data_IF_336448304516
#
_entry.id   IF_336448304516
#
_cell.length_a   1.000
_cell.length_b   1.000
_cell.length_c   1.000
_cell.angle_alpha   90.00
_cell.angle_beta   90.00
_cell.angle_gamma   90.00
#
_symmetry.space_group_name_H-M   'P 1'
#
loop_
_entity.id
_entity.type
_entity.pdbx_description
1 polymer ?
#
# COMPACT_ATOMS: atom_id res chain seq x y z
N UNK A 1 -17.35 53.20 -14.47
CA UNK A 1 -17.13 51.61 -14.76
C UNK A 1 -18.68 51.07 -15.09
N UNK A 2 -18.91 50.45 -16.59
CA UNK A 2 -20.42 49.90 -16.76
C UNK A 2 -20.49 48.95 -15.93
N UNK A 3 -21.75 48.84 -15.44
CA UNK A 3 -22.08 47.50 -14.71
C UNK A 3 -21.93 45.79 -15.25
N UNK A 4 -22.18 46.12 -16.81
CA UNK A 4 -21.99 44.85 -17.61
C UNK A 4 -20.92 44.91 -18.42
N UNK A 5 -19.92 45.57 -17.83
CA UNK A 5 -18.28 45.50 -18.17
C UNK A 5 -17.72 44.05 -18.17
N UNK A 6 -16.62 43.56 -18.75
CA UNK A 6 -16.22 42.08 -18.51
C UNK A 6 -14.73 42.27 -17.32
N UNK A 7 -15.05 41.87 -16.23
CA UNK A 7 -14.66 42.61 -15.37
C UNK A 7 -12.70 41.35 -15.46
N UNK A 8 -13.26 40.42 -16.38
CA UNK A 8 -11.41 39.74 -16.90
C UNK A 8 -10.66 40.59 -17.24
N UNK A 9 -11.04 41.84 -18.01
CA UNK A 9 -10.63 42.57 -18.99
C UNK A 9 -9.33 43.45 -17.87
N UNK A 10 -10.62 43.64 -16.58
CA UNK A 10 -9.95 44.80 -15.94
C UNK A 10 -8.97 44.44 -14.86
N UNK A 11 -9.10 43.04 -14.51
CA UNK A 11 -7.80 42.01 -13.94
C UNK A 11 -7.43 40.32 -14.24
N UNK A 12 -6.79 40.77 -15.31
CA UNK A 12 -6.78 39.64 -16.06
C UNK A 12 -5.97 38.32 -15.19
N UNK A 13 -4.87 39.08 -14.51
CA UNK A 13 -3.86 38.45 -13.92
C UNK A 13 -3.62 38.81 -12.30
N UNK A 14 -3.28 38.13 -11.00
CA UNK A 14 -2.56 38.08 -10.12
C UNK A 14 -1.88 39.90 -10.16
N UNK A 15 -2.76 40.57 -9.02
CA UNK A 15 -1.99 41.86 -9.39
C UNK A 15 -2.35 42.16 -7.86
N UNK A 16 -1.81 43.07 -7.01
CA UNK A 16 -2.24 44.16 -6.12
C UNK A 16 -3.31 44.70 -6.27
N UNK A 17 -4.01 44.47 -4.79
CA UNK A 17 -5.70 45.50 -4.73
C UNK A 17 -5.49 47.15 -5.12
N UNK A 18 -6.07 47.62 -6.23
CA UNK A 18 -5.84 48.80 -7.16
C UNK A 18 -7.29 49.63 -6.60
N UNK A 19 -6.88 50.54 -5.71
CA UNK A 19 -8.17 51.04 -5.15
C UNK A 19 -9.33 51.65 -6.17
N UNK A 20 -8.29 52.54 -7.16
CA UNK A 20 -8.94 53.10 -8.62
C UNK A 20 -9.34 52.70 -9.43
N UNK A 21 -9.03 51.14 -9.57
CA UNK A 21 -9.66 49.87 -10.43
C UNK A 21 -11.00 49.13 -10.14
N UNK A 22 -11.03 49.25 -8.75
CA UNK A 22 -11.82 48.49 -7.82
C UNK A 22 -13.47 49.03 -7.56
N UNK A 23 -14.12 48.84 -8.56
CA UNK A 23 -15.49 49.56 -8.64
C UNK A 23 -16.21 49.17 -7.12
N UNK A 24 -16.13 48.64 -6.31
CA UNK A 24 -16.76 48.38 -4.89
C UNK A 24 -16.13 48.94 -3.65
N UNK A 25 -17.13 49.44 -2.61
CA UNK A 25 -16.92 50.51 -1.81
C UNK A 25 -16.19 49.68 -0.75
N UNK A 26 -15.25 48.82 -0.60
CA UNK A 26 -15.05 48.01 0.23
C UNK A 26 -14.36 48.75 1.21
N UNK A 27 -14.43 48.29 2.74
CA UNK A 27 -13.71 48.98 3.62
C UNK A 27 -12.96 47.64 4.54
N UNK A 28 -11.85 48.76 5.66
CA UNK A 28 -10.95 47.17 6.34
C UNK A 28 -10.24 47.96 6.98
N UNK A 29 -10.24 47.40 8.51
CA UNK A 29 -9.74 47.79 9.23
C UNK A 29 -10.49 47.70 10.72
N UNK A 30 -10.16 47.68 12.09
CA UNK A 30 -10.98 48.05 13.50
C UNK A 30 -10.99 49.10 13.04
N UNK A 31 -12.86 49.70 13.41
CA UNK A 31 -13.22 50.74 14.08
C UNK A 31 -12.53 51.58 15.28
N UNK A 32 -12.59 52.94 15.21
CA UNK A 32 -12.46 53.56 16.25
C UNK A 32 -14.24 53.60 16.96
N UNK A 33 -13.67 53.76 18.28
CA UNK A 33 -15.45 53.72 19.08
C UNK A 33 -16.43 54.88 18.36
N UNK A 34 -17.56 54.37 18.17
CA UNK A 34 -18.35 54.94 16.91
C UNK A 34 -18.44 55.41 16.06
N UNK A 35 -16.76 54.84 15.15
CA UNK A 35 -16.06 54.83 14.35
C UNK A 35 -16.81 53.92 13.04
N UNK A 36 -16.72 53.99 11.95
CA UNK A 36 -16.80 53.08 10.28
C UNK A 36 -15.67 52.44 10.19
N UNK A 37 -15.13 51.44 9.83
CA UNK A 37 -13.74 50.81 9.06
C UNK A 37 -13.56 51.83 8.06
N UNK A 38 -11.68 51.83 8.07
CA UNK A 38 -11.33 52.86 6.91
C UNK A 38 -11.79 52.38 5.74
N UNK A 39 -12.09 53.41 4.61
CA UNK A 39 -12.33 53.29 3.49
C UNK A 39 -11.03 52.81 2.70
N UNK A 40 -11.38 51.83 1.33
CA UNK A 40 -10.24 51.39 0.28
C UNK A 40 -9.06 52.35 -0.17
N UNK A 41 -9.28 53.62 -0.28
CA UNK A 41 -7.74 54.43 -0.59
C UNK A 41 -7.29 54.78 0.91
N UNK A 42 -5.74 54.47 -0.04
CA UNK A 42 -4.62 54.13 0.99
C UNK A 42 -4.51 53.06 2.42
N UNK A 43 -5.54 52.26 2.19
CA UNK A 43 -5.58 51.28 3.20
C UNK A 43 -4.64 49.89 3.07
N UNK A 44 -3.53 49.86 3.88
CA UNK A 44 -2.28 48.88 3.39
C UNK A 44 -3.39 47.41 3.90
N UNK A 45 -4.01 47.42 4.77
CA UNK A 45 -4.48 45.98 5.05
C UNK A 45 -4.99 45.13 4.26
N UNK A 46 -5.68 46.47 3.01
CA UNK A 46 -6.06 45.90 1.59
C UNK A 46 -5.45 45.05 0.11
N UNK A 47 -4.02 45.72 0.69
CA UNK A 47 -2.88 45.20 -0.28
C UNK A 47 -1.99 44.17 0.64
N UNK A 48 -2.06 44.38 1.70
CA UNK A 48 -1.49 42.83 2.24
C UNK A 48 -2.54 41.69 1.79
N UNK A 49 -3.77 41.39 1.65
CA UNK A 49 -4.69 40.42 1.27
C UNK A 49 -4.08 39.91 -0.28
N UNK A 50 -4.07 38.79 -0.10
CA UNK A 50 -3.12 37.77 -1.98
C UNK A 50 -5.30 38.01 -2.30
N UNK A 51 -5.80 38.86 -3.02
CA UNK A 51 -6.96 38.94 -3.66
C UNK A 51 -7.34 37.97 -4.56
N UNK A 52 -8.46 37.15 -5.17
CA UNK A 52 -9.00 36.68 -6.01
C UNK A 52 -9.71 37.20 -7.01
N UNK A 53 -9.29 38.64 -7.30
CA UNK A 53 -10.04 39.11 -8.36
C UNK A 53 -10.19 39.02 -9.58
N UNK A 54 -8.88 38.44 -10.00
CA UNK A 54 -8.86 37.29 -11.30
C UNK A 54 -9.15 36.18 -11.15
N UNK A 55 -9.76 35.62 -10.40
CA UNK A 55 -10.03 34.16 -10.43
C UNK A 55 -11.81 33.84 -9.61
N UNK A 56 -12.09 35.24 -10.96
CA UNK A 56 -14.04 34.73 -10.47
C UNK A 56 -13.87 33.73 -11.04
N UNK A 57 -15.46 33.88 -10.75
CA UNK A 57 -15.92 32.34 -11.44
C UNK A 57 -16.38 32.27 -12.79
N UNK A 58 -16.72 33.77 -13.74
CA UNK A 58 -17.05 34.12 -14.63
C UNK A 58 -15.48 33.86 -15.52
N UNK A 59 -14.27 34.42 -15.01
CA UNK A 59 -12.78 34.50 -15.29
C UNK A 59 -12.95 32.59 -15.08
N UNK A 60 -13.19 31.95 -14.14
CA UNK A 60 -12.27 30.65 -14.14
C UNK A 60 -13.00 29.23 -15.67
N UNK A 61 -14.73 29.96 -15.49
CA UNK A 61 -15.26 29.07 -16.73
C UNK A 61 -14.23 29.58 -18.42
N UNK A 62 -14.62 30.58 -18.73
CA UNK A 62 -13.71 31.11 -19.90
C UNK A 62 -12.37 30.52 -19.76
N UNK A 63 -11.73 30.17 -18.72
CA UNK A 63 -10.17 29.64 -18.82
C UNK A 63 -9.99 28.44 -18.95
N UNK A 64 -11.34 27.49 -18.01
CA UNK A 64 -11.18 25.98 -18.32
C UNK A 64 -11.58 25.66 -20.35
N UNK A 65 -12.68 26.59 -20.40
CA UNK A 65 -12.97 25.66 -21.95
C UNK A 65 -12.15 26.43 -22.75
N UNK A 66 -10.87 27.32 -22.59
CA UNK A 66 -9.73 27.75 -23.42
C UNK A 66 -8.93 25.97 -23.15
N UNK A 67 -8.71 25.88 -22.32
CA UNK A 67 -7.55 24.58 -21.61
C UNK A 67 -8.31 23.47 -22.02
N UNK A 68 -9.34 23.47 -22.27
CA UNK A 68 -10.11 21.63 -22.78
C UNK A 68 -9.16 21.47 -24.07
N UNK A 69 -8.95 21.91 -24.52
CA UNK A 69 -8.21 21.52 -26.01
C UNK A 69 -6.97 20.76 -25.97
N UNK A 70 -6.39 20.89 -24.64
CA UNK A 70 -4.95 20.37 -23.86
C UNK A 70 -5.45 19.54 -23.14
N UNK A 71 -6.67 19.32 -22.60
CA UNK A 71 -7.45 17.96 -22.11
C UNK A 71 -6.99 16.55 -23.07
N UNK A 72 -7.30 15.28 -22.13
CA UNK A 72 -7.23 13.72 -23.24
C UNK A 72 -8.36 13.47 -22.01
N UNK A 73 -8.96 12.62 -23.00
CA UNK A 73 -10.24 11.84 -22.39
C UNK A 73 -9.66 10.85 -21.63
N UNK A 74 -10.52 10.54 -20.39
CA UNK A 74 -10.13 9.44 -19.22
C UNK A 74 -10.48 8.25 -19.86
N UNK A 75 -9.55 6.87 -20.22
CA UNK A 75 -10.17 5.34 -20.88
C UNK A 75 -11.07 5.19 -20.31
N UNK A 76 -12.67 4.82 -20.74
CA UNK A 76 -13.89 4.76 -20.08
C UNK A 76 -14.01 3.16 -19.84
N UNK A 77 -12.84 2.37 -20.28
CA UNK A 77 -12.75 0.97 -19.59
C UNK A 77 -11.90 0.64 -18.34
N UNK A 78 -10.93 1.85 -17.56
CA UNK A 78 -10.89 2.20 -16.48
C UNK A 78 -11.95 2.65 -15.74
N UNK A 79 -12.94 2.31 -15.22
CA UNK A 79 -14.20 2.52 -14.51
C UNK A 79 -13.90 2.52 -13.16
N UNK A 80 -13.17 1.43 -12.58
CA UNK A 80 -13.16 1.31 -11.20
C UNK A 80 -11.26 0.69 -11.04
N UNK A 81 -11.05 0.84 -9.75
CA UNK A 81 -9.50 0.41 -9.11
C UNK A 81 -9.41 -0.85 -9.32
N UNK A 82 -10.26 -2.19 -9.44
CA UNK A 82 -10.15 -2.90 -9.68
C UNK A 82 -9.46 -3.56 -10.81
N UNK A 83 -10.46 -2.87 -12.14
CA UNK A 83 -9.71 -3.11 -13.33
C UNK A 83 -8.43 -2.35 -13.82
N UNK A 84 -8.31 -0.93 -12.99
CA UNK A 84 -6.64 -0.40 -12.94
C UNK A 84 -5.69 -1.38 -12.43
N UNK A 85 -6.20 -2.44 -11.29
CA UNK A 85 -4.74 -3.28 -10.74
C UNK A 85 -4.82 -4.51 -11.30
N UNK A 86 -5.85 -4.26 -11.88
CA UNK A 86 -5.88 -5.56 -13.20
C UNK A 86 -5.05 -5.90 -14.30
N UNK A 87 -4.94 -4.70 -14.89
CA UNK A 87 -4.39 -4.12 -15.82
C UNK A 87 -2.64 -3.35 -15.91
N UNK A 88 -2.91 -2.98 -14.76
CA UNK A 88 -1.70 -2.03 -14.32
C UNK A 88 -1.35 -2.42 -12.91
N UNK A 89 -0.73 -3.30 -12.54
CA UNK A 89 -0.12 -4.16 -11.31
C UNK A 89 0.59 -3.00 -10.45
N UNK A 90 1.29 -2.39 -11.03
CA UNK A 90 2.34 -1.45 -10.38
C UNK A 90 2.06 -0.22 -10.67
N UNK A 91 2.48 0.49 -8.93
CA UNK A 91 2.03 2.11 -8.81
C UNK A 91 3.26 2.87 -8.97
N UNK A 92 3.53 3.92 -9.14
CA UNK A 92 4.93 4.56 -9.20
C UNK A 92 4.41 6.11 -8.71
N UNK A 93 4.84 6.00 -7.54
CA UNK A 93 4.58 7.35 -6.55
C UNK A 93 5.58 8.04 -6.67
N UNK A 94 5.53 9.35 -6.95
CA UNK A 94 6.02 10.55 -6.91
C UNK A 94 6.01 12.00 -6.19
N UNK A 95 6.74 12.45 -6.21
CA UNK A 95 6.61 13.82 -5.25
C UNK A 95 7.07 15.39 -5.79
N UNK A 96 6.37 15.97 -6.56
CA UNK A 96 6.63 17.57 -6.61
C UNK A 96 6.41 18.78 -5.52
N UNK A 97 7.26 19.50 -5.27
CA UNK A 97 6.85 20.60 -4.27
C UNK A 97 7.12 22.26 -4.90
N UNK A 98 6.66 22.79 -4.80
CA UNK A 98 6.18 24.23 -5.53
C UNK A 98 6.27 25.32 -3.61
N UNK A 99 7.47 25.86 -3.78
CA UNK A 99 8.14 26.90 -2.90
C UNK A 99 8.08 28.74 -3.31
N UNK A 100 7.89 29.40 -2.79
CA UNK A 100 8.13 30.72 -3.47
C UNK A 100 9.93 31.11 -3.08
N UNK A 101 10.39 31.43 -4.11
CA UNK A 101 11.56 31.62 -3.87
C UNK A 101 12.97 31.45 -5.09
N UNK A 102 13.78 32.01 -5.27
CA UNK A 102 14.37 31.78 -6.43
C UNK A 102 14.85 30.48 -7.17
N UNK A 103 15.16 29.51 -6.19
CA UNK A 103 15.81 28.60 -6.15
C UNK A 103 14.10 27.08 -6.41
N UNK A 104 14.10 26.41 -6.99
CA UNK A 104 13.06 25.34 -7.65
C UNK A 104 13.76 24.41 -7.09
N UNK A 105 14.88 23.97 -6.55
CA UNK A 105 15.84 23.05 -6.61
C UNK A 105 14.94 22.36 -4.68
N UNK A 106 14.24 21.03 -4.94
CA UNK A 106 14.02 20.51 -3.67
C UNK A 106 14.63 18.79 -3.73
N UNK A 107 15.35 18.37 -2.52
CA UNK A 107 16.10 17.16 -2.33
C UNK A 107 14.50 16.02 -2.41
N UNK A 108 14.21 16.64 -1.88
CA UNK A 108 13.16 15.42 -1.25
C UNK A 108 11.90 14.85 -2.69
N UNK A 109 12.08 15.59 -3.64
CA UNK A 109 11.40 15.57 -4.90
C UNK A 109 11.64 13.77 -6.12
N UNK A 110 13.51 13.77 -5.20
CA UNK A 110 13.90 12.61 -6.37
C UNK A 110 13.50 11.25 -5.71
N UNK A 111 12.83 11.47 -4.91
CA UNK A 111 12.52 10.02 -4.31
C UNK A 111 11.59 9.38 -5.00
N UNK A 112 11.23 7.98 -5.39
CA UNK A 112 10.32 7.26 -6.03
C UNK A 112 10.06 6.23 -5.53
N UNK A 113 9.15 5.66 -5.24
CA UNK A 113 8.16 4.64 -4.62
C UNK A 113 7.41 3.89 -5.65
N UNK A 114 8.16 2.49 -5.35
CA UNK A 114 7.17 1.43 -6.42
C UNK A 114 6.57 0.06 -5.67
N UNK A 115 5.25 0.45 -5.83
CA UNK A 115 4.43 -0.39 -5.24
C UNK A 115 4.25 -1.52 -5.94
N UNK A 116 4.00 -2.68 -5.46
CA UNK A 116 3.37 -3.92 -6.55
C UNK A 116 2.85 -5.10 -5.46
N UNK A 117 1.68 -5.73 -5.77
CA UNK A 117 1.34 -7.18 -5.08
C UNK A 117 1.79 -8.07 -5.42
N UNK A 118 2.12 -9.54 -4.92
CA UNK A 118 2.88 -10.07 -4.87
C UNK A 118 1.93 -11.28 -5.98
N UNK A 119 1.04 -11.30 -5.43
CA UNK A 119 -0.81 -11.66 -6.45
C UNK A 119 -0.59 -11.69 -7.79
N UNK A 120 -0.33 -10.25 -8.24
CA UNK A 120 0.23 -10.09 -9.65
C UNK A 120 0.96 -10.36 -10.02
N UNK A 121 2.35 -11.31 -9.67
CA UNK A 121 3.85 -11.32 -10.48
C UNK A 121 3.43 -12.75 -10.14
N UNK A 122 3.82 -13.05 -11.61
CA UNK A 122 4.15 -14.59 -11.76
C UNK A 122 4.91 -15.55 -11.17
N UNK A 123 4.79 -16.21 -9.31
CA UNK A 123 5.78 -16.39 -9.09
C UNK A 123 5.10 -18.17 -8.47
N UNK A 124 5.81 -18.56 -8.33
CA UNK A 124 5.36 -19.93 -8.20
C UNK A 124 5.71 -20.48 -6.07
N UNK A 125 5.37 -21.29 -5.65
CA UNK A 125 5.62 -20.96 -3.96
C UNK A 125 6.68 -20.77 -3.36
N UNK A 126 7.70 -21.63 -3.98
CA UNK A 126 9.30 -21.45 -4.11
C UNK A 126 9.62 -19.60 -4.12
N UNK A 127 9.41 -19.71 -5.48
CA UNK A 127 10.25 -17.61 -5.49
C UNK A 127 8.90 -16.96 -4.45
N UNK A 128 7.82 -16.89 -4.48
CA UNK A 128 7.27 -16.23 -3.84
C UNK A 128 7.89 -16.23 -1.81
N UNK A 129 7.88 -17.29 -1.73
CA UNK A 129 8.50 -17.45 -0.18
C UNK A 129 10.07 -17.20 -0.33
N UNK A 130 10.99 -17.21 -1.30
CA UNK A 130 12.21 -16.66 -1.29
C UNK A 130 12.46 -15.35 -1.32
N UNK A 131 11.40 -14.91 -2.12
CA UNK A 131 11.34 -13.10 -2.57
C UNK A 131 11.00 -12.73 -0.77
N UNK A 132 9.93 -13.13 -0.83
CA UNK A 132 9.29 -12.18 0.71
C UNK A 132 10.79 -12.22 1.77
N UNK A 133 11.47 -13.28 1.76
CA UNK A 133 12.44 -13.23 2.66
C UNK A 133 13.85 -12.42 2.51
N UNK A 134 13.93 -12.23 1.22
CA UNK A 134 15.05 -11.29 0.24
C UNK A 134 14.09 -9.78 0.30
N UNK A 135 13.26 -9.20 0.62
CA UNK A 135 12.31 -8.17 1.05
C UNK A 135 12.52 -8.15 2.01
N UNK A 136 12.60 -8.55 2.93
CA UNK A 136 11.90 -8.69 4.38
C UNK A 136 11.38 -7.42 5.23
N UNK A 137 11.44 -6.29 5.39
CA UNK A 137 10.71 -5.29 5.98
C UNK A 137 10.07 -4.63 4.96
N UNK A 138 10.05 -4.89 3.88
CA UNK A 138 9.48 -4.13 2.57
C UNK A 138 8.18 -4.66 2.30
N UNK A 139 8.26 -5.90 2.74
CA UNK A 139 6.71 -6.45 2.03
C UNK A 139 5.82 -6.42 3.41
N UNK A 140 4.62 -6.16 3.21
CA UNK A 140 3.31 -6.89 4.35
C UNK A 140 2.45 -7.35 3.75
N UNK A 141 2.52 -8.54 5.01
CA UNK A 141 1.62 -9.62 4.52
C UNK A 141 0.31 -9.36 4.99
N UNK A 142 -0.24 -8.36 5.53
CA UNK A 142 -1.51 -8.44 5.68
C UNK A 142 -2.31 -7.77 4.25
N UNK A 143 -1.50 -6.80 3.32
CA UNK A 143 -1.87 -6.38 2.00
C UNK A 143 -1.51 -6.77 0.94
N UNK A 144 -0.42 -7.75 1.04
CA UNK A 144 0.23 -8.63 -0.20
C UNK A 144 1.34 -7.14 -1.03
N UNK A 145 1.83 -6.40 -0.25
CA UNK A 145 2.21 -5.51 -0.96
C UNK A 145 3.72 -5.09 -0.79
N UNK A 146 4.14 -5.46 -1.94
CA UNK A 146 5.65 -4.85 -1.61
C UNK A 146 6.05 -3.13 -2.26
N UNK A 147 6.56 -2.79 -1.14
CA UNK A 147 7.28 -1.47 -1.50
C UNK A 147 8.32 -1.32 -1.62
N UNK A 148 9.17 -0.63 -2.49
CA UNK A 148 10.33 -0.28 -3.17
C UNK A 148 10.47 1.02 -2.69
N UNK A 149 11.20 1.59 -2.16
CA UNK A 149 11.44 2.55 -2.11
C UNK A 149 13.22 3.26 -2.41
N UNK A 150 13.07 4.44 -3.38
CA UNK A 150 14.41 4.63 -3.80
C UNK A 150 15.06 5.59 -3.83
N UNK A 151 16.19 6.52 -3.29
CA UNK A 151 16.17 8.09 -3.04
C UNK A 151 17.76 7.87 -3.52
N UNK A 152 18.75 7.14 -3.39
CA UNK A 152 20.10 6.81 -3.99
C UNK A 152 20.83 7.71 -4.91
N UNK A 153 20.04 8.05 -6.25
CA UNK A 153 20.05 8.90 -7.60
C UNK A 153 19.99 10.25 -7.04
N UNK A 154 21.05 11.20 -7.67
CA UNK A 154 20.21 12.57 -7.53
C UNK A 154 18.98 12.61 -8.32
N UNK A 155 18.94 11.83 -9.92
CA UNK A 155 17.85 12.37 -10.67
C UNK A 155 16.74 11.40 -10.23
N UNK A 156 15.46 11.77 -10.12
CA UNK A 156 14.07 10.88 -9.97
C UNK A 156 14.19 10.05 -11.16
N UNK A 157 14.52 9.83 -12.30
CA UNK A 157 14.35 9.39 -13.55
C UNK A 157 15.44 7.86 -13.24
N UNK A 158 16.33 8.37 -13.05
CA UNK A 158 17.76 7.53 -12.04
C UNK A 158 16.97 6.40 -10.88
N UNK A 159 16.19 7.10 -9.90
CA UNK A 159 15.67 6.32 -8.89
C UNK A 159 14.22 5.43 -9.40
N UNK A 160 13.28 5.70 -10.57
CA UNK A 160 12.52 5.06 -11.48
C UNK A 160 13.40 3.54 -11.73
N UNK A 161 14.30 4.37 -12.62
CA UNK A 161 15.09 2.92 -13.64
C UNK A 161 15.84 2.24 -12.63
N UNK A 162 15.93 1.95 -11.53
CA UNK A 162 16.88 1.69 -10.58
C UNK A 162 16.33 0.74 -9.77
N UNK A 163 14.65 1.35 -9.55
CA UNK A 163 13.73 1.06 -8.71
C UNK A 163 12.96 -0.59 -9.13
N UNK A 164 12.72 -0.12 -10.64
CA UNK A 164 12.25 -1.48 -11.67
C UNK A 164 13.41 -2.45 -12.16
N UNK A 165 14.63 -2.01 -11.95
CA UNK A 165 15.96 -2.91 -12.19
C UNK A 165 15.74 -3.53 -10.60
N UNK A 166 15.70 -3.04 -9.62
CA UNK A 166 15.47 -3.93 -8.33
C UNK A 166 14.44 -4.98 -8.11
N UNK A 167 12.93 -4.64 -8.55
CA UNK A 167 11.82 -5.16 -9.23
C UNK A 167 12.47 -6.02 -10.16
N UNK A 168 13.39 -6.27 -10.68
CA UNK A 168 13.44 -7.14 -11.69
C UNK A 168 13.86 -8.21 -11.18
N UNK A 169 15.36 -8.18 -11.14
CA UNK A 169 16.46 -8.84 -10.30
C UNK A 169 16.07 -9.65 -9.25
N UNK A 170 15.28 -9.01 -8.65
CA UNK A 170 14.47 -9.88 -7.20
C UNK A 170 13.39 -10.82 -7.97
N UNK A 171 12.57 -10.16 -9.07
CA UNK A 171 11.96 -11.56 -9.50
C UNK A 171 12.73 -12.63 -10.33
N UNK A 172 14.04 -12.10 -10.91
CA UNK A 172 14.88 -13.13 -11.03
C UNK A 172 15.29 -14.08 -10.60
N UNK A 173 16.29 -13.84 -9.36
CA UNK A 173 16.94 -14.60 -8.08
C UNK A 173 15.53 -15.02 -7.30
N UNK A 174 14.69 -15.15 -7.28
CA UNK A 174 13.85 -15.79 -6.09
C UNK A 174 13.37 -16.97 -7.45
N UNK A 175 13.29 -17.16 -8.68
CA UNK A 175 13.08 -18.15 -9.39
C UNK A 175 14.44 -19.09 -9.62
N UNK A 176 15.57 -18.14 -9.01
CA UNK A 176 16.55 -19.55 -9.05
C UNK A 176 16.67 -20.15 -7.67
N UNK A 177 17.22 -21.50 -7.72
CA UNK A 177 17.32 -22.50 -6.83
C UNK A 177 18.87 -22.49 -6.19
N UNK A 178 19.43 -22.40 -5.21
CA UNK A 178 20.46 -22.12 -4.92
C UNK A 178 21.23 -23.71 -4.32
N UNK A 179 22.26 -24.54 -3.89
CA UNK A 179 22.50 -25.58 -3.50
C UNK A 179 22.19 -25.43 -1.93
N UNK A 180 22.57 -24.49 -0.92
CA UNK A 180 22.08 -23.70 0.46
C UNK A 180 20.79 -24.11 0.62
N UNK A 181 19.98 -23.63 -0.48
CA UNK A 181 18.70 -23.56 -0.28
C UNK A 181 18.01 -25.32 0.15
N UNK A 182 18.78 -26.15 -0.22
CA UNK A 182 18.46 -27.57 0.71
C UNK A 182 18.60 -27.23 1.99
N UNK A 183 19.83 -26.79 2.18
CA UNK A 183 19.82 -26.95 3.87
C UNK A 183 19.11 -25.93 4.92
N UNK A 184 17.78 -25.63 4.74
CA UNK A 184 17.13 -24.70 5.34
C UNK A 184 16.33 -25.93 6.39
N UNK A 185 16.34 -25.56 7.42
CA UNK A 185 16.22 -25.66 8.60
C UNK A 185 14.20 -25.58 9.17
N UNK A 186 13.81 -26.59 10.14
CA UNK A 186 12.14 -25.88 9.92
C UNK A 186 11.98 -24.41 10.61
N UNK A 187 13.50 -23.99 11.84
CA UNK A 187 13.60 -22.96 12.03
C UNK A 187 13.10 -21.52 10.92
N UNK A 188 13.82 -21.73 9.82
CA UNK A 188 13.44 -21.05 8.61
C UNK A 188 12.11 -20.70 8.02
N UNK A 189 11.59 -22.10 8.09
CA UNK A 189 10.20 -22.31 7.48
C UNK A 189 9.05 -21.17 8.48
N UNK A 190 8.64 -20.39 7.02
CA UNK A 190 7.45 -19.63 7.16
C UNK A 190 6.07 -20.09 7.83
N UNK A 191 6.29 -21.08 7.67
CA UNK A 191 4.82 -22.05 7.21
C UNK A 191 5.14 -23.44 8.07
N UNK A 192 4.23 -23.67 9.08
CA UNK A 192 4.53 -24.93 9.74
C UNK A 192 3.96 -25.95 8.91
N UNK A 193 4.81 -27.39 8.42
CA UNK A 193 4.83 -28.44 8.03
C UNK A 193 4.50 -29.44 8.73
N UNK A 194 3.79 -29.90 8.41
CA UNK A 194 2.83 -31.66 9.20
C UNK A 194 4.08 -32.49 9.12
N UNK A 195 4.66 -32.83 7.97
CA UNK A 195 5.35 -33.42 7.49
C UNK A 195 6.51 -33.61 8.04
N UNK A 196 7.38 -34.93 8.93
CA UNK A 196 8.78 -35.33 9.22
C UNK A 196 8.50 -33.58 10.73
N UNK A 197 7.13 -33.43 10.94
CA UNK A 197 7.51 -32.56 12.55
C UNK A 197 7.73 -33.56 13.66
N UNK A 198 8.01 -32.93 14.63
CA UNK A 198 7.60 -33.61 15.75
C UNK A 198 6.65 -33.85 16.35
N UNK A 199 5.82 -33.20 16.04
CA UNK A 199 4.21 -33.35 16.44
C UNK A 199 3.81 -35.05 15.31
N UNK A 200 4.19 -34.92 14.24
CA UNK A 200 3.90 -36.17 13.75
C UNK A 200 5.17 -37.61 14.62
N UNK A 201 6.00 -37.02 14.64
CA UNK A 201 6.90 -38.36 15.06
C UNK A 201 6.24 -38.92 16.78
N UNK A 202 5.95 -37.82 17.28
CA UNK A 202 5.18 -38.28 18.72
C UNK A 202 4.17 -38.61 18.75
N UNK A 203 2.80 -38.56 17.88
CA UNK A 203 1.67 -38.79 17.51
C UNK A 203 2.52 -40.62 17.10
N UNK A 204 3.09 -40.62 16.21
CA UNK A 204 3.43 -42.12 15.76
C UNK A 204 3.92 -43.01 16.72
N UNK A 205 4.66 -42.35 17.57
CA UNK A 205 5.05 -43.14 19.08
C UNK A 205 4.08 -43.38 19.69
N UNK A 206 3.29 -42.25 20.12
CA UNK A 206 2.17 -42.55 20.79
C UNK A 206 1.00 -43.89 20.53
N UNK A 207 1.22 -44.11 19.17
CA UNK A 207 -0.29 -44.34 18.69
C UNK A 207 0.46 -46.18 18.73
N UNK A 208 1.73 -46.45 18.29
CA UNK A 208 2.51 -47.64 18.59
C UNK A 208 2.30 -48.18 19.72
N UNK A 209 2.86 -47.35 20.87
CA UNK A 209 2.42 -47.92 22.05
C UNK A 209 0.81 -48.22 22.70
N UNK A 210 0.01 -47.29 22.23
CA UNK A 210 -1.57 -47.60 22.22
C UNK A 210 -1.70 -49.32 21.38
N UNK A 211 -1.28 -49.65 20.51
CA UNK A 211 -0.95 -50.40 19.96
C UNK A 211 -0.11 -51.86 20.23
N UNK A 212 0.49 -51.49 20.79
CA UNK A 212 1.41 -52.61 21.73
C UNK A 212 0.65 -52.92 22.80
N UNK A 213 -0.54 -52.26 23.51
CA UNK A 213 -1.37 -52.47 24.62
C UNK A 213 -2.13 -52.79 24.69
N UNK A 214 -2.61 -52.55 23.32
CA UNK A 214 -4.16 -53.87 22.73
C UNK A 214 -3.85 -54.96 22.29
N UNK A 215 -2.63 -55.32 21.81
CA UNK A 215 -2.14 -56.49 21.65
C UNK A 215 -2.36 -56.73 19.99
N UNK A 216 -2.92 -55.42 19.13
CA UNK A 216 -3.34 -55.19 18.40
C UNK A 216 -1.61 -55.45 17.67
N UNK A 217 -1.28 -56.90 16.55
CA UNK A 217 -0.24 -56.76 15.73
C UNK A 217 0.02 -56.52 14.25
N UNK A 218 0.30 -55.78 13.84
CA UNK A 218 0.72 -55.61 12.23
C UNK A 218 0.45 -54.75 11.69
N UNK A 219 0.02 -53.46 12.40
CA UNK A 219 -0.16 -51.57 12.07
C UNK A 219 0.83 -51.02 11.43
N UNK A 220 1.38 -50.97 10.07
CA UNK A 220 2.33 -49.84 9.50
C UNK A 220 1.51 -48.47 9.44
N UNK A 221 3.34 -48.09 9.20
CA UNK A 221 3.09 -46.59 9.92
C UNK A 221 1.85 -45.86 8.69
N UNK A 222 2.04 -45.79 7.76
CA UNK A 222 0.92 -45.69 6.36
C UNK A 222 -0.44 -45.66 6.48
N UNK A 223 -0.43 -46.77 7.48
CA UNK A 223 -2.17 -47.25 8.03
C UNK A 223 -2.52 -46.35 9.09
N UNK A 224 -1.56 -45.78 10.08
CA UNK A 224 -2.05 -45.13 11.33
C UNK A 224 -1.97 -43.51 10.54
N UNK A 225 -1.32 -42.76 9.93
CA UNK A 225 -1.14 -41.59 9.21
C UNK A 225 -2.35 -41.56 8.31
N UNK A 226 -2.85 -42.79 7.57
CA UNK A 226 -4.42 -42.55 7.09
C UNK A 226 -5.45 -42.71 7.57
N UNK A 227 -5.50 -42.93 8.78
CA UNK A 227 -6.59 -42.61 9.69
C UNK A 227 -7.24 -41.43 9.82
N UNK A 228 -8.33 -41.23 9.73
CA UNK A 228 -9.46 -40.34 10.05
C UNK A 228 -9.33 -39.48 11.29
N UNK A 229 -8.61 -40.08 12.42
CA UNK A 229 -8.57 -39.28 13.78
C UNK A 229 -6.45 -38.58 13.45
N UNK A 230 -5.85 -38.90 13.11
CA UNK A 230 -4.54 -38.58 12.37
C UNK A 230 -5.07 -37.39 11.43
N UNK A 231 -5.59 -37.46 10.72
CA UNK A 231 -5.96 -36.51 9.88
C UNK A 231 -6.71 -35.21 10.32
N UNK A 232 -7.56 -35.43 10.99
CA UNK A 232 -8.47 -34.49 12.16
C UNK A 232 -6.85 -33.44 13.19
N UNK A 233 -6.43 -34.41 13.58
CA UNK A 233 -5.12 -33.72 14.38
C UNK A 233 -4.27 -33.28 13.65
N UNK A 234 -3.76 -33.54 12.62
CA UNK A 234 -2.90 -32.85 11.77
C UNK A 234 -3.20 -31.47 11.21
N UNK A 235 -4.98 -31.33 10.64
CA UNK A 235 -5.88 -30.10 10.27
C UNK A 235 -5.48 -29.58 11.79
N UNK A 236 -5.81 -29.40 12.91
CA UNK A 236 -5.72 -28.80 13.78
C UNK A 236 -4.36 -28.43 14.25
N UNK A 237 -3.31 -29.24 14.18
CA UNK A 237 -2.17 -28.47 14.24
C UNK A 237 -1.34 -27.37 13.13
N UNK A 238 -1.45 -28.19 12.13
CA UNK A 238 -1.72 -27.05 11.05
C UNK A 238 -1.81 -25.39 11.55
N UNK A 239 -3.82 -25.86 11.07
CA UNK A 239 -4.34 -24.35 11.92
C UNK A 239 -4.23 -23.86 13.01
N UNK A 240 -3.50 -24.40 14.05
CA UNK A 240 -3.41 -23.46 15.69
C UNK A 240 -1.62 -23.23 15.18
N UNK A 241 -0.80 -23.65 14.25
CA UNK A 241 0.37 -23.08 13.97
C UNK A 241 0.88 -21.87 12.88
N UNK A 242 -0.48 -22.17 12.55
CA UNK A 242 -0.12 -21.16 10.90
C UNK A 242 -1.33 -19.59 11.21
N UNK A 243 -2.68 -20.48 11.88
CA UNK A 243 -3.11 -19.24 11.59
C UNK A 243 -3.73 -18.57 13.19
N UNK A 244 -3.15 -19.11 14.36
CA UNK A 244 -2.47 -18.25 15.58
C UNK A 244 -3.49 -19.64 16.25
N UNK A 245 -3.52 -18.86 17.61
CA UNK A 245 -3.93 -19.40 18.96
C UNK A 245 -5.23 -18.59 19.39
N UNK A 246 -6.24 -18.97 18.72
CA UNK A 246 -7.81 -18.88 18.99
C UNK A 246 -8.64 -19.89 19.97
N UNK A 247 -9.58 -19.64 20.46
CA UNK A 247 -10.18 -20.66 20.99
C UNK A 247 -10.66 -21.41 20.38
N UNK A 248 -11.44 -21.14 19.15
CA UNK A 248 -11.69 -22.06 18.12
C UNK A 248 -10.53 -23.06 17.85
N UNK A 249 -9.62 -22.87 17.24
CA UNK A 249 -8.38 -24.08 17.58
C UNK A 249 -8.06 -24.82 18.25
N UNK A 250 -8.23 -24.04 19.30
CA UNK A 250 -7.80 -24.97 20.54
C UNK A 250 -8.66 -25.79 20.75
N UNK A 251 -9.81 -25.11 20.89
CA UNK A 251 -11.07 -26.23 20.88
C UNK A 251 -11.12 -27.61 19.88
N UNK A 252 -10.87 -27.50 18.83
CA UNK A 252 -10.81 -28.63 17.58
C UNK A 252 -9.54 -29.30 18.24
N UNK A 253 -8.41 -28.72 18.69
CA UNK A 253 -7.27 -29.54 18.64
C UNK A 253 -7.51 -30.30 20.26
N UNK A 254 -8.53 -30.26 20.62
CA UNK A 254 -8.65 -30.82 22.12
C UNK A 254 -9.48 -31.96 21.47
N UNK A 255 -10.66 -31.77 20.75
CA UNK A 255 -11.41 -32.85 20.64
C UNK A 255 -10.52 -33.66 19.42
N UNK A 256 -10.00 -33.21 18.70
CA UNK A 256 -9.06 -34.44 18.06
C UNK A 256 -8.10 -35.50 18.60
N UNK A 257 -8.06 -34.74 20.14
CA UNK A 257 -6.46 -35.19 20.88
C UNK A 257 -7.18 -36.53 21.40
N UNK A 258 -8.24 -35.72 22.04
CA UNK A 258 -9.47 -36.44 22.77
C UNK A 258 -9.93 -38.54 22.23
N UNK A 259 -10.55 -37.93 21.09
CA UNK A 259 -10.90 -38.57 20.14
C UNK A 259 -9.57 -39.69 19.87
N UNK A 260 -8.19 -39.10 19.12
CA UNK A 260 -7.16 -40.26 19.12
C UNK A 260 -6.58 -40.60 20.67
N UNK A 261 -6.50 -40.53 21.81
CA UNK A 261 -6.51 -41.29 22.83
C UNK A 261 -7.53 -41.68 24.13
N UNK A 262 -8.75 -42.08 22.59
CA UNK A 262 -9.51 -42.69 23.47
C UNK A 262 -10.36 -42.06 25.15
N UNK A 263 -10.41 -40.68 24.95
CA UNK A 263 -10.59 -39.80 26.03
C UNK A 263 -11.77 -39.49 25.95
N UNK A 264 -13.04 -40.28 26.61
CA UNK A 264 -14.39 -39.66 26.70
C UNK A 264 -14.35 -37.87 27.56
#
# INVERSE_FOLDING_TARGET
MAVDQDWMSVYPAAAPFKPSAVPLPIRMGYPVEKGVPMAKEGNLELVKIPNFLHLTPVAIKKHCEALKDFCTDWPSALDSDEKCEKHFPIEIETASYVSAGPSLYNPKARVVTLKVRLSKLNLDDHAKKKLIKLVGGRYCKNTDLLTITTDRCPLQRQNYDYAMYLLTVLYHESWKTEDWEKKKTEADMEEYVWEKSRSEQNILKTLLRIKASEKTAGVTQEELLGSQEVGNYRKSVVALKNEGDTENNLSQYKEAVKKLLNLM
#
